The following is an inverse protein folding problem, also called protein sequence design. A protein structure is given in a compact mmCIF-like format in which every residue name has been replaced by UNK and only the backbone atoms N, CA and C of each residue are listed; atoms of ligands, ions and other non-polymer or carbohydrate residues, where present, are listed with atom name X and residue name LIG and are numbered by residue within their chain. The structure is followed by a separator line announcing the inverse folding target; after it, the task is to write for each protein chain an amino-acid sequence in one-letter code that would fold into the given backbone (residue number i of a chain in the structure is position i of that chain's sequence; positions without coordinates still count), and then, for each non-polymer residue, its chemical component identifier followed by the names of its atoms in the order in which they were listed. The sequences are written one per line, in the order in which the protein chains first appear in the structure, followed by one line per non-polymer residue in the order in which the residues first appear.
data_IF_087941994674
#
_entry.id   IF_087941994674
#
_cell.length_a   1.000
_cell.length_b   1.000
_cell.length_c   1.000
_cell.angle_alpha   90.00
_cell.angle_beta   90.00
_cell.angle_gamma   90.00
#
_symmetry.space_group_name_H-M   'P 1'
#
loop_
_entity.id
_entity.type
_entity.pdbx_description
1 polymer ?
#
# COMPACT_ATOMS: atom_id res chain seq x y z
N UNK A 1 9.30 10.70 15.92
CA UNK A 1 7.63 11.84 16.10
C UNK A 1 7.41 11.01 17.29
N UNK A 2 6.64 11.93 17.93
CA UNK A 2 5.80 11.50 19.14
C UNK A 2 4.74 10.64 18.65
N UNK A 3 3.83 9.76 18.76
CA UNK A 3 2.73 9.15 18.41
C UNK A 3 1.54 10.45 19.01
N UNK A 4 0.73 10.76 17.64
CA UNK A 4 -0.66 11.49 17.53
C UNK A 4 -1.57 10.54 18.46
N UNK A 5 -2.69 11.47 19.59
CA UNK A 5 -3.75 11.04 19.93
C UNK A 5 -4.53 10.92 19.09
N UNK A 6 -5.09 11.83 18.52
CA UNK A 6 -6.02 12.35 17.43
C UNK A 6 -6.37 12.62 16.23
N UNK A 7 -7.42 11.90 15.79
CA UNK A 7 -7.21 12.54 14.06
C UNK A 7 -6.65 13.55 13.58
N UNK A 8 -6.87 14.52 13.98
CA UNK A 8 -7.03 16.42 13.97
C UNK A 8 -5.14 16.29 14.20
N UNK A 9 -4.68 15.70 14.71
CA UNK A 9 -2.89 15.96 14.70
C UNK A 9 -2.54 15.03 13.82
N UNK A 10 -2.75 14.61 12.83
CA UNK A 10 -2.32 13.78 12.06
C UNK A 10 -2.70 14.18 10.21
N UNK A 11 -3.92 14.83 10.52
CA UNK A 11 -4.84 14.88 9.04
C UNK A 11 -5.46 16.31 9.37
N UNK A 12 -4.90 16.90 9.74
CA UNK A 12 -5.56 18.46 9.74
C UNK A 12 -4.94 19.36 8.61
N UNK A 13 -4.04 18.70 7.73
CA UNK A 13 -3.66 19.56 6.56
C UNK A 13 -4.01 18.71 5.46
N UNK A 14 -5.23 17.67 5.85
CA UNK A 14 -5.98 16.80 4.88
C UNK A 14 -7.57 16.39 5.18
N UNK A 15 -8.12 18.01 5.33
CA UNK A 15 -9.98 18.31 5.37
C UNK A 15 -10.27 17.19 5.15
N UNK A 16 -10.59 16.71 4.18
CA UNK A 16 -11.30 15.66 3.38
C UNK A 16 -11.06 14.36 4.19
N UNK A 17 -9.74 14.15 4.42
CA UNK A 17 -9.46 12.81 5.17
C UNK A 17 -9.78 12.41 6.00
N UNK A 18 -9.53 14.14 7.24
CA UNK A 18 -9.83 14.07 8.72
C UNK A 18 -11.26 14.07 8.79
N UNK A 19 -12.19 14.62 7.92
CA UNK A 19 -13.88 14.99 8.22
C UNK A 19 -14.23 13.02 8.06
N UNK A 20 -13.89 12.48 6.62
CA UNK A 20 -13.79 11.10 6.81
C UNK A 20 -13.43 10.31 8.19
N UNK A 21 -12.51 10.34 8.25
CA UNK A 21 -11.97 9.58 9.62
C UNK A 21 -13.12 9.69 10.87
N UNK A 22 -13.08 11.06 11.35
CA UNK A 22 -14.16 11.94 12.07
C UNK A 22 -15.67 11.14 11.92
N UNK A 23 -15.85 10.66 10.70
CA UNK A 23 -17.66 10.56 10.99
C UNK A 23 -17.28 8.73 10.43
N UNK A 24 -16.39 8.21 10.78
CA UNK A 24 -16.52 6.51 10.69
C UNK A 24 -15.59 6.18 11.64
N UNK A 25 -14.98 6.86 12.53
CA UNK A 25 -14.21 6.14 13.49
C UNK A 25 -14.54 7.56 15.26
N UNK A 26 -13.96 6.61 16.28
CA UNK A 26 -14.00 7.42 17.36
C UNK A 26 -12.84 8.09 17.86
N UNK A 27 -11.79 6.94 17.38
CA UNK A 27 -10.42 7.63 17.89
C UNK A 27 -9.52 6.95 16.72
N UNK A 28 -7.92 7.24 16.86
CA UNK A 28 -7.18 6.23 16.18
C UNK A 28 -6.82 5.06 16.85
N UNK A 29 -6.61 4.23 16.23
CA UNK A 29 -5.75 2.57 17.36
C UNK A 29 -4.37 3.21 17.69
N UNK A 30 -3.95 2.31 18.20
CA UNK A 30 -2.75 2.50 18.95
C UNK A 30 -1.67 2.40 17.54
N UNK A 31 -1.55 1.99 16.76
CA UNK A 31 -0.37 1.44 15.66
C UNK A 31 -0.60 2.32 14.82
N UNK A 32 -2.13 3.19 14.32
CA UNK A 32 -1.77 4.28 13.32
C UNK A 32 -1.36 5.25 14.45
N UNK A 33 -2.17 5.86 15.72
CA UNK A 33 -1.21 6.76 16.43
C UNK A 33 0.21 6.67 16.23
N UNK A 34 1.16 5.60 16.34
CA UNK A 34 2.16 5.85 16.12
C UNK A 34 2.90 6.03 14.38
N UNK A 35 2.08 5.21 13.87
CA UNK A 35 3.08 5.07 12.58
C UNK A 35 2.70 6.27 11.26
N UNK A 36 1.41 6.99 11.76
CA UNK A 36 0.79 7.67 10.53
C UNK A 36 1.73 9.02 11.13
N UNK A 37 2.60 9.79 12.34
CA UNK A 37 3.23 10.74 12.19
C UNK A 37 4.83 10.60 11.59
N UNK A 38 4.96 8.99 11.45
CA UNK A 38 6.31 8.41 10.94
C UNK A 38 6.23 8.16 9.12
N UNK A 39 4.84 7.86 8.95
CA UNK A 39 5.16 7.50 7.79
C UNK A 39 5.11 9.09 7.30
N UNK A 40 3.71 9.71 7.40
CA UNK A 40 3.84 11.53 6.95
C UNK A 40 4.79 12.18 7.04
N UNK A 41 6.23 11.54 7.70
CA UNK A 41 7.68 12.14 7.62
C UNK A 41 8.35 11.70 6.68
N UNK A 42 7.78 10.68 5.57
CA UNK A 42 8.43 10.51 4.42
C UNK A 42 9.58 9.13 4.80
N UNK A 43 9.61 8.25 5.76
CA UNK A 43 10.21 7.52 6.59
C UNK A 43 9.78 6.37 6.54
N UNK A 44 10.61 5.17 6.09
CA UNK A 44 10.38 3.87 5.97
C UNK A 44 9.73 3.39 7.09
N UNK A 45 8.97 2.22 7.27
CA UNK A 45 8.41 1.70 8.76
C UNK A 45 8.39 0.45 8.58
N UNK A 46 8.45 -0.01 10.00
CA UNK A 46 8.14 -1.27 10.00
C UNK A 46 7.05 -1.16 11.22
N UNK A 47 5.60 -1.60 10.82
CA UNK A 47 4.93 -1.78 12.28
C UNK A 47 3.93 -3.30 12.29
N UNK A 48 4.46 -3.64 13.71
CA UNK A 48 4.03 -4.36 14.39
C UNK A 48 3.22 -4.39 15.41
N UNK A 49 1.82 -5.27 14.91
CA UNK A 49 0.40 -5.46 15.13
C UNK A 49 -0.17 -6.37 15.10
N UNK A 50 -0.98 -6.92 15.74
CA UNK A 50 -1.98 -8.18 15.62
C UNK A 50 -2.98 -7.56 14.56
N UNK A 51 -3.85 -8.94 13.71
CA UNK A 51 -4.88 -8.16 12.79
C UNK A 51 -5.88 -7.97 13.45
N UNK A 52 -6.80 -6.91 13.24
CA UNK A 52 -7.66 -6.21 13.19
C UNK A 52 -8.07 -5.15 14.17
N UNK A 53 -6.20 -4.80 14.10
CA UNK A 53 -6.29 -3.36 15.07
C UNK A 53 -6.05 -2.05 13.93
N UNK A 54 -6.53 -1.98 12.99
CA UNK A 54 -6.26 -0.71 11.73
C UNK A 54 -4.95 -0.44 10.91
N UNK A 55 -4.68 -1.61 11.11
CA UNK A 55 -2.79 -1.46 10.06
C UNK A 55 -2.92 -1.20 8.92
N UNK A 56 -4.78 -1.47 8.09
CA UNK A 56 -4.63 -1.07 6.72
C UNK A 56 -4.59 0.73 6.53
N UNK A 57 -5.34 1.33 7.27
CA UNK A 57 -5.68 2.41 7.45
C UNK A 57 -4.61 3.14 7.35
N UNK A 58 -3.79 2.81 8.80
CA UNK A 58 -2.35 2.89 9.18
C UNK A 58 -1.15 3.40 7.91
N UNK A 59 -1.52 2.22 6.56
CA UNK A 59 -0.55 2.41 5.35
C UNK A 59 -0.89 3.14 4.75
N UNK A 60 -2.66 2.98 4.55
CA UNK A 60 -3.37 3.49 3.32
C UNK A 60 -3.11 4.58 3.04
N UNK A 61 -3.27 5.60 4.42
CA UNK A 61 -3.78 6.94 4.25
C UNK A 61 -2.36 7.59 4.14
N UNK A 62 -1.46 7.41 4.69
CA UNK A 62 -0.21 8.30 3.76
C UNK A 62 0.18 7.75 2.53
N UNK A 63 0.13 6.88 1.89
CA UNK A 63 0.39 6.36 0.72
C UNK A 63 -0.77 7.26 0.08
N UNK A 64 -1.93 7.24 0.11
CA UNK A 64 -2.60 8.45 -0.82
C UNK A 64 -2.29 9.87 -0.78
N UNK A 65 -1.65 10.48 0.39
CA UNK A 65 -1.06 11.57 0.90
C UNK A 65 0.38 11.82 -0.20
N UNK A 66 0.88 10.49 -0.13
CA UNK A 66 2.02 10.40 -0.92
C UNK A 66 1.82 10.43 -2.57
N UNK A 67 0.89 10.07 -3.25
CA UNK A 67 0.17 10.03 -4.32
C UNK A 67 0.17 11.14 -4.42
N UNK A 68 -0.64 12.08 -3.38
CA UNK A 68 -1.16 13.44 -4.19
C UNK A 68 0.07 14.35 -4.40
N UNK A 69 1.17 14.17 -3.41
CA UNK A 69 2.27 14.52 -3.40
C UNK A 69 3.34 14.41 -4.36
N UNK A 70 2.75 14.15 -4.93
CA UNK A 70 3.79 13.78 -6.48
C UNK A 70 3.41 14.81 -7.67
N UNK A 71 4.36 15.24 -8.37
CA UNK A 71 3.65 16.10 -9.65
C UNK A 71 2.41 14.91 -10.60
N UNK A 72 2.09 16.27 -10.55
CA UNK A 72 1.13 15.47 -11.85
C UNK A 72 1.45 15.01 -12.82
N UNK A 73 0.91 14.29 -13.53
CA UNK A 73 1.34 13.59 -14.96
C UNK A 73 1.42 14.55 -15.91
N UNK A 74 2.32 14.50 -16.56
CA UNK A 74 2.29 15.56 -17.68
C UNK A 74 2.38 14.59 -19.25
N UNK A 75 2.35 12.89 -19.29
CA UNK A 75 2.51 12.22 -20.09
C UNK A 75 0.89 11.34 -20.13
N UNK A 76 0.40 10.66 -21.06
CA UNK A 76 -0.50 9.61 -21.16
C UNK A 76 -0.13 8.04 -19.67
N UNK A 77 -1.06 7.91 -19.19
CA UNK A 77 -0.46 7.07 -18.15
C UNK A 77 0.42 6.25 -17.87
N UNK A 78 1.34 6.27 -16.99
CA UNK A 78 2.90 5.88 -16.74
C UNK A 78 2.72 4.98 -15.88
N UNK A 79 1.53 4.20 -15.22
CA UNK A 79 2.01 2.95 -14.31
C UNK A 79 1.29 3.66 -12.86
N UNK A 80 1.34 2.86 -11.56
CA UNK A 80 0.99 3.24 -10.49
C UNK A 80 1.81 4.14 -10.03
N UNK A 81 1.17 4.55 -8.44
CA UNK A 81 2.40 5.68 -7.78
C UNK A 81 2.26 4.68 -6.34
N UNK A 82 1.49 3.94 -6.18
CA UNK A 82 1.29 3.03 -4.65
C UNK A 82 1.21 1.42 -5.22
N UNK A 83 1.62 0.69 -4.45
CA UNK A 83 1.83 -0.62 -4.81
C UNK A 83 1.74 -1.16 -3.02
N UNK A 84 0.16 -2.55 -2.76
CA UNK A 84 0.65 -2.31 -1.71
C UNK A 84 0.46 -4.36 -1.85
N UNK A 85 1.27 -5.14 -1.50
CA UNK A 85 1.76 -6.35 -1.42
C UNK A 85 1.06 -7.41 -0.55
N UNK A 86 0.12 -8.22 -0.09
CA UNK A 86 -0.75 -8.98 0.56
C UNK A 86 -0.27 -10.06 0.19
N UNK A 87 -0.16 -11.10 0.80
CA UNK A 87 0.05 -13.05 0.85
C UNK A 87 -1.28 -13.54 0.20
N UNK A 88 -2.22 -12.98 0.29
CA UNK A 88 -3.51 -13.59 -0.08
C UNK A 88 -4.61 -12.85 -0.95
N UNK A 89 -5.18 -13.75 -2.00
CA UNK A 89 -6.21 -13.32 -2.85
C UNK A 89 -7.35 -12.05 -1.52
N UNK A 90 -7.89 -12.94 -0.64
CA UNK A 90 -8.93 -12.82 0.23
C UNK A 90 -8.25 -11.23 0.66
N UNK A 91 -7.49 -11.47 1.36
CA UNK A 91 -6.64 -10.07 1.49
C UNK A 91 -6.30 -8.78 0.54
N UNK A 92 -5.91 -9.25 -0.13
CA UNK A 92 -5.72 -8.02 -1.41
C UNK A 92 -7.13 -7.77 -2.19
N UNK A 93 -8.42 -8.40 -1.89
CA UNK A 93 -9.33 -8.05 -2.27
C UNK A 93 -10.02 -6.51 -0.92
N UNK A 94 -9.64 -7.24 0.15
CA UNK A 94 -10.36 -6.45 1.71
C UNK A 94 -9.63 -4.73 1.08
N UNK A 95 -8.10 -4.81 1.47
CA UNK A 95 -7.36 -4.16 1.21
C UNK A 95 -8.09 -2.87 0.00
N UNK A 96 -8.17 -3.35 -1.24
CA UNK A 96 -8.41 -2.98 -2.24
C UNK A 96 -9.81 -2.20 -2.43
N UNK A 97 -10.78 -3.37 -1.49
CA UNK A 97 -12.70 -2.45 -1.30
C UNK A 97 -12.26 -1.19 0.07
N UNK A 98 -11.29 -1.35 0.81
CA UNK A 98 -11.04 -0.38 1.85
C UNK A 98 -10.73 0.83 1.19
N UNK A 99 -9.74 1.03 0.17
CA UNK A 99 -9.16 2.20 -0.39
C UNK A 99 -10.32 2.79 -1.15
N UNK A 100 -10.88 1.61 -2.23
CA UNK A 100 -12.40 2.18 -3.03
C UNK A 100 -13.07 3.00 -1.83
N UNK A 101 -13.53 2.39 -0.75
CA UNK A 101 -14.41 2.97 0.32
C UNK A 101 -14.46 4.56 0.44
N UNK A 102 -12.63 4.44 0.26
CA UNK A 102 -11.97 6.05 1.07
C UNK A 102 -12.52 7.22 0.29
N UNK A 103 -13.02 7.08 -1.26
CA UNK A 103 -13.66 7.63 -2.79
C UNK A 103 -12.83 9.13 -2.39
N UNK A 104 -11.16 9.37 -2.12
CA UNK A 104 -10.72 10.47 -1.99
C UNK A 104 -9.61 10.76 -3.25
N UNK A 105 -9.99 12.01 -3.47
CA UNK A 105 -8.72 12.64 -4.65
C UNK A 105 -9.30 11.89 -6.12
N UNK A 106 -10.50 11.26 -6.08
CA UNK A 106 -10.38 10.25 -7.46
C UNK A 106 -9.19 9.52 -7.99
N UNK A 107 -8.34 9.01 -6.71
CA UNK A 107 -7.67 8.10 -6.91
C UNK A 107 -8.23 6.63 -7.05
N UNK A 108 -7.55 5.71 -8.06
CA UNK A 108 -8.17 4.62 -8.49
C UNK A 108 -7.56 3.71 -8.17
N UNK A 109 -7.65 1.90 -7.76
CA UNK A 109 -7.05 1.12 -7.25
C UNK A 109 -7.68 -0.03 -8.06
N UNK A 110 -6.45 -1.18 -8.46
CA UNK A 110 -6.99 -2.40 -9.08
C UNK A 110 -6.18 -3.44 -8.17
N UNK A 111 -7.06 -4.50 -8.15
CA UNK A 111 -6.58 -5.56 -7.46
C UNK A 111 -6.01 -6.96 -8.21
N UNK A 112 -4.74 -7.11 -8.43
CA UNK A 112 -4.46 -8.17 -9.07
C UNK A 112 -4.00 -9.41 -8.41
N UNK A 113 -4.50 -10.96 -8.67
CA UNK A 113 -3.73 -11.82 -8.11
C UNK A 113 -3.94 -13.38 -8.70
N UNK A 114 -2.95 -14.06 -8.53
CA UNK A 114 -3.30 -15.85 -8.97
C UNK A 114 -4.74 -16.03 -9.39
N UNK A 115 -4.73 -17.09 -10.39
CA UNK A 115 -6.06 -17.97 -10.49
C UNK A 115 -7.31 -17.11 -10.84
N UNK A 116 -7.42 -15.94 -10.75
CA UNK A 116 -7.93 -15.09 -11.32
C UNK A 116 -8.01 -14.88 -12.91
N UNK A 117 -8.83 -14.35 -13.61
CA UNK A 117 -8.66 -13.39 -15.27
C UNK A 117 -8.10 -12.62 -15.04
N UNK A 118 -6.76 -13.33 -15.66
CA UNK A 118 -5.29 -12.20 -16.13
C UNK A 118 -6.00 -11.53 -17.01
N UNK A 119 -6.34 -11.44 -18.18
CA UNK A 119 -6.62 -10.37 -19.09
C UNK A 119 -7.71 -9.43 -18.81
N UNK A 120 -8.90 -9.68 -17.76
CA UNK A 120 -9.25 -8.70 -17.26
C UNK A 120 -8.76 -7.56 -16.07
N UNK A 121 -7.52 -8.02 -15.42
CA UNK A 121 -6.66 -7.76 -14.96
C UNK A 121 -5.96 -6.69 -15.53
N UNK A 122 -5.21 -7.12 -16.51
CA UNK A 122 -4.14 -6.61 -17.54
C UNK A 122 -5.03 -5.09 -18.07
N UNK A 123 -6.26 -5.11 -18.11
CA UNK A 123 -7.10 -4.39 -19.17
C UNK A 123 -7.83 -3.33 -17.81
N UNK A 124 -8.13 -3.52 -16.95
CA UNK A 124 -7.81 -2.76 -15.38
C UNK A 124 -6.32 -1.97 -15.35
N UNK A 125 -5.46 -2.61 -15.25
CA UNK A 125 -4.61 -1.69 -15.43
C UNK A 125 -4.14 -0.45 -16.80
N UNK A 126 -4.59 -1.27 -18.01
CA UNK A 126 -4.77 0.03 -18.47
C UNK A 126 -5.35 0.61 -19.16
N UNK A 127 -6.56 0.96 -18.30
CA UNK A 127 -7.40 1.65 -17.72
C UNK A 127 -6.84 3.06 -16.91
N UNK A 128 -5.81 2.97 -16.26
CA UNK A 128 -5.22 3.35 -15.48
C UNK A 128 -5.49 3.14 -13.97
N UNK A 129 -4.67 3.31 -12.68
CA UNK A 129 -5.11 3.00 -11.72
C UNK A 129 -3.59 3.92 -10.89
N UNK A 130 -4.11 4.46 -9.50
CA UNK A 130 -2.54 5.30 -9.19
C UNK A 130 -2.39 4.08 -7.88
N UNK A 131 -3.10 3.02 -7.64
CA UNK A 131 -2.80 2.03 -6.57
C UNK A 131 -3.03 1.16 -7.17
N UNK A 132 -2.01 -0.20 -6.94
CA UNK A 132 -1.84 -1.30 -7.30
C UNK A 132 -2.15 -2.34 -5.85
N UNK A 133 -3.03 -3.27 -5.75
CA UNK A 133 -2.90 -4.25 -4.53
C UNK A 133 -3.04 -4.76 -5.32
N UNK A 134 -1.76 -6.29 -4.39
CA UNK A 134 -1.36 -7.45 -5.31
C UNK A 134 -1.31 -8.78 -4.54
N UNK A 135 -1.72 -9.62 -5.18
CA UNK A 135 -0.36 -10.96 -4.27
C UNK A 135 0.77 -10.97 -5.31
N UNK A 136 1.97 -11.60 -4.40
CA UNK A 136 3.44 -11.60 -5.33
C UNK A 136 3.62 -12.48 -6.59
N UNK A 137 2.29 -13.41 -6.64
CA UNK A 137 3.39 -14.11 -7.48
C UNK A 137 2.56 -13.71 -8.97
N UNK A 138 1.24 -12.51 -8.94
CA UNK A 138 0.66 -12.27 -10.04
C UNK A 138 1.19 -11.01 -10.64
N UNK A 139 1.98 -10.11 -9.73
CA UNK A 139 2.14 -9.22 -9.56
C UNK A 139 3.47 -8.94 -10.69
N UNK A 140 4.49 -10.33 -10.24
CA UNK A 140 5.73 -10.36 -10.41
C UNK A 140 5.32 -11.30 -11.98
N UNK A 141 4.27 -11.89 -12.04
CA UNK A 141 4.19 -12.56 -13.95
C UNK A 141 3.96 -11.31 -14.98
N UNK A 142 3.17 -10.52 -13.91
CA UNK A 142 2.81 -9.23 -14.90
C UNK A 142 4.06 -7.72 -15.30
N UNK A 143 4.79 -8.01 -14.19
CA UNK A 143 5.95 -7.37 -14.06
C UNK A 143 7.21 -7.79 -14.97
N UNK A 144 7.10 -9.45 -15.16
CA UNK A 144 8.12 -10.03 -15.87
C UNK A 144 7.36 -9.84 -17.57
N UNK A 145 6.40 -9.89 -18.07
CA UNK A 145 5.68 -9.50 -19.17
C UNK A 145 5.60 -8.03 -19.66
N UNK A 146 5.91 -7.46 -19.06
CA UNK A 146 5.97 -5.72 -19.42
C UNK A 146 4.02 -5.62 -19.50
N UNK A 147 3.45 -6.05 -18.44
CA UNK A 147 1.89 -6.05 -18.64
C UNK A 147 2.03 -4.79 -17.52
N UNK A 148 2.38 -4.94 -16.53
CA UNK A 148 2.70 -3.33 -15.63
C UNK A 148 3.94 -2.78 -15.24
N UNK A 149 3.75 -1.77 -15.49
CA UNK A 149 5.49 -0.61 -15.44
C UNK A 149 5.12 0.31 -13.87
N UNK A 150 6.81 -0.22 -12.98
CA UNK A 150 6.58 0.08 -11.28
C UNK A 150 7.20 0.85 -11.10
N UNK A 151 8.10 1.53 -12.09
CA UNK A 151 8.72 2.59 -12.33
C UNK A 151 8.47 3.91 -11.50
N UNK A 152 7.67 4.00 -11.44
CA UNK A 152 6.78 5.34 -10.96
C UNK A 152 6.33 5.02 -9.18
N UNK A 153 6.54 4.11 -9.09
CA UNK A 153 6.18 3.50 -7.16
C UNK A 153 6.67 4.54 -6.43
N UNK A 154 6.64 5.11 -5.81
CA UNK A 154 6.88 5.95 -4.88
C UNK A 154 6.41 5.25 -3.51
N UNK A 155 5.89 4.57 -3.05
CA UNK A 155 5.03 4.13 -2.02
C UNK A 155 5.08 2.95 -2.19
N UNK A 156 5.34 1.86 -1.04
CA UNK A 156 5.36 0.39 -1.24
C UNK A 156 4.84 -0.10 0.00
N UNK A 157 4.22 -1.08 0.05
CA UNK A 157 3.93 -1.51 1.21
C UNK A 157 3.74 -3.24 1.01
N UNK A 158 4.62 -3.60 2.26
CA UNK A 158 4.39 -5.56 1.90
C UNK A 158 3.35 -5.67 3.30
N UNK A 159 2.25 -6.29 3.12
CA UNK A 159 1.22 -6.16 4.40
C UNK A 159 1.33 -8.05 4.90
N UNK A 160 1.35 -8.41 6.27
CA UNK A 160 1.52 -9.72 6.86
C UNK A 160 2.75 -10.25 6.19
N UNK A 161 4.03 -9.37 5.93
CA UNK A 161 5.18 -10.05 5.51
C UNK A 161 5.88 -11.15 5.93
N UNK A 162 5.51 -11.63 7.47
CA UNK A 162 5.95 -13.09 7.88
C UNK A 162 4.95 -13.93 7.60
N UNK A 163 3.77 -13.66 6.64
CA UNK A 163 3.45 -15.00 6.16
C UNK A 163 4.17 -15.00 4.82
N UNK A 164 4.35 -13.75 4.10
CA UNK A 164 4.62 -13.65 2.55
C UNK A 164 6.06 -14.68 2.53
N UNK A 165 6.73 -14.53 3.99
CA UNK A 165 8.03 -15.30 3.90
C UNK A 165 7.79 -16.93 3.99
N UNK A 166 6.77 -17.28 4.77
CA UNK A 166 6.40 -18.66 5.24
C UNK A 166 5.84 -19.53 3.95
N UNK A 167 5.02 -18.46 3.02
CA UNK A 167 4.43 -19.11 1.63
C UNK A 167 6.00 -19.02 0.76
N UNK A 168 7.00 -18.74 1.40
CA UNK A 168 8.07 -18.74 -0.18
C UNK A 168 8.01 -18.24 -1.28
N UNK A 169 7.11 -16.32 -0.92
CA UNK A 169 7.28 -15.44 -1.74
C UNK A 169 8.29 -14.68 -2.00
N UNK A 170 9.43 -15.20 -1.05
CA UNK A 170 11.05 -13.77 -1.33
C UNK A 170 11.07 -13.82 -2.63
N UNK A 171 11.49 -14.91 -3.86
CA UNK A 171 11.62 -14.73 -4.95
C UNK A 171 11.00 -13.55 -5.73
N UNK A 172 9.67 -13.76 -5.65
CA UNK A 172 8.54 -12.88 -6.42
C UNK A 172 9.00 -11.90 -5.57
N UNK A 173 8.88 -11.05 -4.56
CA UNK A 173 9.02 -9.81 -3.61
C UNK A 173 10.28 -9.54 -3.95
N UNK A 174 11.75 -9.83 -4.06
CA UNK A 174 12.61 -9.20 -4.20
C UNK A 174 12.98 -8.59 -6.25
N UNK A 175 12.26 -9.75 -6.93
CA UNK A 175 12.47 -8.94 -8.55
C UNK A 175 11.40 -7.86 -8.66
N UNK A 176 9.73 -7.82 -7.45
CA UNK A 176 9.11 -6.68 -7.85
C UNK A 176 10.21 -5.64 -7.77
N UNK A 177 10.72 -5.77 -6.49
CA UNK A 177 11.27 -4.01 -5.81
C UNK A 177 12.70 -3.40 -7.14
N UNK A 178 13.35 -5.02 -7.39
CA UNK A 178 13.95 -4.36 -8.49
C UNK A 178 13.46 -3.49 -9.53
N UNK A 179 12.20 -3.78 -9.89
CA UNK A 179 10.96 -2.50 -10.76
C UNK A 179 10.72 -1.22 -9.93
N UNK A 180 11.30 -1.20 -8.82
CA UNK A 180 10.75 0.03 -8.51
C UNK A 180 11.56 1.40 -8.04
N UNK A 181 11.67 2.16 -7.76
CA UNK A 181 12.94 3.21 -7.76
C UNK A 181 13.47 3.13 -6.52
N UNK A 182 14.49 3.41 -6.17
CA UNK A 182 15.01 3.48 -4.86
C UNK A 182 15.10 4.57 -4.01
N UNK A 183 14.64 5.66 -4.41
CA UNK A 183 14.31 6.77 -3.57
C UNK A 183 12.61 6.44 -3.29
N UNK A 184 11.99 4.89 -3.74
CA UNK A 184 10.57 5.07 -3.02
C UNK A 184 10.98 4.81 -1.43
N UNK A 185 9.45 4.90 -1.08
CA UNK A 185 9.09 4.90 0.51
C UNK A 185 8.70 3.72 1.34
N UNK A 186 9.07 2.66 1.93
CA UNK A 186 9.00 1.50 2.25
C UNK A 186 8.77 0.98 3.36
N UNK A 187 7.16 0.39 3.82
CA UNK A 187 6.26 -0.23 4.57
C UNK A 187 6.37 -1.26 5.16
N UNK A 188 6.47 -1.77 6.18
CA UNK A 188 6.46 -3.51 5.81
C UNK A 188 5.30 -3.54 7.63
N UNK A 189 4.05 -4.27 7.45
CA UNK A 189 3.54 -5.33 8.27
C UNK A 189 3.27 -6.17 8.48
N UNK A 190 3.34 -6.33 10.02
CA UNK A 190 3.11 -7.73 10.73
C UNK A 190 2.92 -8.20 11.78
N UNK A 191 2.32 -9.34 12.29
CA UNK A 191 1.75 -9.58 13.60
C UNK A 191 3.19 -10.03 13.72
N UNK A 192 4.02 -10.54 13.55
CA UNK A 192 5.12 -11.31 14.38
C UNK A 192 7.12 -10.75 14.02
N UNK A 193 7.31 -10.83 14.66
CA UNK A 193 8.54 -10.25 14.49
C UNK A 193 9.25 -11.48 14.65
N UNK A 194 10.30 -12.00 13.39
CA UNK A 194 11.45 -13.13 13.60
C UNK A 194 12.64 -12.67 13.02
N UNK A 195 13.36 -13.13 13.05
CA UNK A 195 14.50 -12.68 12.83
C UNK A 195 15.00 -13.11 11.02
N UNK A 196 14.54 -13.58 10.69
CA UNK A 196 13.93 -13.57 8.76
C UNK A 196 13.85 -13.11 8.51
N UNK A 197 13.22 -12.01 9.19
CA UNK A 197 12.51 -10.34 8.39
C UNK A 197 13.58 -9.55 8.29
N UNK A 198 14.94 -9.71 7.66
CA UNK A 198 15.36 -8.83 6.67
C UNK A 198 14.92 -8.66 5.24
N UNK A 199 13.99 -7.58 5.24
CA UNK A 199 13.53 -6.82 3.82
C UNK A 199 14.01 -5.52 3.63
N UNK A 200 15.23 -5.27 3.80
CA UNK A 200 15.67 -4.03 3.19
C UNK A 200 17.66 -4.23 2.56
#
# INVERSE_FOLDING_TARGET
PNPVRTFREAWEPWPELLQLLEQRYEQPSPIQMQLWPVLLSGRDAIGIAQTGTGKTLAFVLPGLVNIMNQPPETEKYSGPRMVIIAPTRELAQQIHLEINKLNYSKITSVCVYGKGDRRKQIEALQEGAEVVVATPGRLDDLLRTDDVDLRRVSYVVFDEADRMLDMGFMSNLSYIITGIRDDRQFVMTSATWNSDIHFV
#
